data_IF_815007196874
#
_entry.id   IF_815007196874
#
_cell.length_a   1.000
_cell.length_b   1.000
_cell.length_c   1.000
_cell.angle_alpha   90.00
_cell.angle_beta   90.00
_cell.angle_gamma   90.00
#
_symmetry.space_group_name_H-M   'P 1'
#
loop_
_entity.id
_entity.type
_entity.pdbx_description
1 polymer ?
#
# COMPACT_ATOMS: atom_id res chain seq x y z
N UNK A 1 0.67 -6.86 -24.71
CA UNK A 1 1.41 -7.50 -23.60
C UNK A 1 1.48 -6.41 -22.56
N UNK A 2 1.12 -7.10 -21.21
CA UNK A 2 0.80 -6.12 -19.83
C UNK A 2 1.68 -6.83 -19.41
N UNK A 3 2.83 -5.99 -18.73
CA UNK A 3 4.18 -6.69 -17.75
C UNK A 3 3.88 -6.63 -16.88
N UNK A 4 3.23 -7.83 -16.28
CA UNK A 4 2.85 -8.15 -14.82
C UNK A 4 3.47 -8.03 -13.57
N UNK A 5 4.79 -7.16 -13.85
CA UNK A 5 6.11 -6.63 -13.00
C UNK A 5 5.81 -5.28 -12.23
N UNK A 6 5.64 -5.50 -10.94
CA UNK A 6 5.31 -4.65 -10.09
C UNK A 6 6.56 -3.28 -10.15
N UNK A 7 6.01 -1.97 -10.71
CA UNK A 7 6.90 -0.83 -11.01
C UNK A 7 8.15 -0.69 -10.38
N UNK A 8 9.77 -0.72 -10.73
CA UNK A 8 10.62 -0.06 -9.90
C UNK A 8 10.61 1.27 -9.09
N UNK A 9 10.81 0.75 -7.93
CA UNK A 9 10.93 1.77 -6.77
C UNK A 9 11.41 3.21 -6.96
N UNK A 10 10.46 4.24 -7.32
CA UNK A 10 11.16 5.55 -7.29
C UNK A 10 10.83 6.52 -6.30
N UNK A 11 11.68 7.21 -5.89
CA UNK A 11 11.80 8.30 -4.58
C UNK A 11 10.69 9.63 -5.13
N UNK A 12 9.82 9.74 -4.14
CA UNK A 12 8.95 10.55 -4.38
C UNK A 12 10.13 12.66 -5.02
N UNK A 13 8.66 12.67 -5.51
CA UNK A 13 9.56 14.21 -6.23
C UNK A 13 8.89 15.20 -5.20
N UNK A 14 9.44 16.20 -5.12
CA UNK A 14 9.11 17.06 -3.80
C UNK A 14 7.83 17.76 -3.29
N UNK A 15 7.51 17.67 -4.60
CA UNK A 15 5.33 17.76 -4.71
C UNK A 15 4.61 16.24 -4.34
N UNK A 16 5.04 15.55 -5.08
CA UNK A 16 4.61 14.29 -4.45
C UNK A 16 4.85 14.40 -2.46
N UNK A 17 6.23 14.51 -2.26
CA UNK A 17 5.94 14.52 -1.05
C UNK A 17 5.54 15.04 0.03
N UNK A 18 5.21 16.54 -0.50
CA UNK A 18 4.36 17.47 0.24
C UNK A 18 2.83 16.89 0.27
N UNK A 19 2.40 16.42 -1.12
CA UNK A 19 1.01 15.75 -1.09
C UNK A 19 0.78 14.61 0.08
N UNK A 20 2.00 13.78 0.11
CA UNK A 20 2.19 12.14 1.12
C UNK A 20 2.16 12.77 2.25
N UNK A 21 2.73 13.61 2.69
CA UNK A 21 3.10 14.68 3.94
C UNK A 21 1.63 14.90 4.42
N UNK A 22 1.02 15.53 3.56
CA UNK A 22 -0.61 16.29 3.89
C UNK A 22 -1.25 14.97 4.30
N UNK A 23 -1.17 13.80 3.61
CA UNK A 23 -1.83 12.79 3.89
C UNK A 23 -1.96 11.86 5.36
N UNK A 24 -0.45 11.91 5.43
CA UNK A 24 -0.16 11.38 6.91
C UNK A 24 -0.19 12.34 7.78
N UNK A 25 -0.16 13.41 7.70
CA UNK A 25 -0.63 14.60 8.89
C UNK A 25 -2.05 14.60 8.58
N UNK A 26 -2.98 14.23 8.10
CA UNK A 26 -4.03 14.50 8.26
C UNK A 26 -4.72 13.08 9.17
N UNK A 27 -3.97 12.49 8.55
CA UNK A 27 -4.32 10.83 9.28
C UNK A 27 -3.89 10.34 10.57
N UNK A 28 -2.95 12.06 11.18
CA UNK A 28 -2.48 11.51 12.51
C UNK A 28 -1.10 10.94 12.95
N UNK A 29 -0.56 10.13 11.34
CA UNK A 29 0.46 9.88 11.60
C UNK A 29 1.94 10.69 11.78
N UNK A 30 3.00 10.23 12.67
CA UNK A 30 4.37 10.67 12.47
C UNK A 30 5.16 10.54 11.52
N UNK A 31 5.53 11.56 10.87
CA UNK A 31 6.38 11.22 9.62
C UNK A 31 7.77 10.76 9.03
N UNK A 32 7.87 9.61 9.14
CA UNK A 32 9.37 8.84 8.48
C UNK A 32 9.02 8.61 7.19
N UNK A 33 10.48 8.56 6.89
CA UNK A 33 10.65 8.35 5.47
C UNK A 33 10.15 7.27 5.05
N UNK A 34 10.10 5.90 6.12
CA UNK A 34 9.52 4.86 5.26
C UNK A 34 8.21 4.74 4.99
N UNK A 35 6.86 5.75 5.71
CA UNK A 35 5.53 6.17 5.85
C UNK A 35 5.39 6.42 4.67
N UNK A 36 6.45 7.31 3.98
CA UNK A 36 6.18 8.14 2.44
C UNK A 36 6.67 7.24 1.53
N UNK A 37 7.41 6.22 1.69
CA UNK A 37 7.99 5.71 0.71
C UNK A 37 7.15 4.43 0.28
N UNK A 38 6.60 4.42 1.31
CA UNK A 38 5.38 3.07 1.28
C UNK A 38 4.31 3.19 0.68
N UNK A 39 3.41 4.37 1.41
CA UNK A 39 2.60 5.08 0.70
C UNK A 39 2.94 5.67 -0.91
N UNK A 40 3.86 6.07 -0.89
CA UNK A 40 4.29 6.57 -2.16
C UNK A 40 4.05 5.13 -3.47
N UNK A 41 4.83 4.36 -3.20
CA UNK A 41 4.55 3.34 -3.57
C UNK A 41 3.04 2.75 -3.58
N UNK A 42 3.07 2.10 -3.09
CA UNK A 42 1.47 2.20 -2.91
C UNK A 42 0.01 3.25 -3.80
N UNK A 43 0.70 4.30 -3.70
CA UNK A 43 -0.14 5.16 -4.69
C UNK A 43 0.00 4.85 -6.18
N UNK A 44 1.34 4.35 -6.47
CA UNK A 44 1.34 4.31 -7.90
C UNK A 44 1.07 2.32 -8.58
N UNK A 45 1.13 1.98 -7.72
CA UNK A 45 0.71 0.28 -8.01
C UNK A 45 -0.87 -0.43 -7.76
N UNK A 46 -1.35 -0.33 -9.23
CA UNK A 46 -2.80 -1.17 -8.91
C UNK A 46 -2.87 -2.45 -8.78
N UNK A 47 -1.67 -3.17 -8.26
CA UNK A 47 -1.26 -4.18 -8.21
C UNK A 47 -1.41 -4.61 -6.81
N UNK A 48 -2.07 -5.54 -5.84
CA UNK A 48 -2.10 -5.71 -4.82
C UNK A 48 -0.50 -6.35 -4.22
N UNK A 49 0.16 -6.12 -3.18
CA UNK A 49 1.32 -6.57 -2.96
C UNK A 49 1.82 -7.36 -1.70
N UNK A 50 2.34 -8.35 -1.50
CA UNK A 50 2.29 -8.70 0.09
C UNK A 50 3.21 -7.77 0.80
N UNK A 51 3.31 -7.45 2.02
CA UNK A 51 4.47 -6.85 2.77
C UNK A 51 5.72 -7.38 2.64
N UNK A 52 6.21 -8.64 2.49
CA UNK A 52 7.09 -9.11 1.43
C UNK A 52 7.97 -8.32 0.54
N UNK A 53 7.03 -8.30 -0.48
CA UNK A 53 7.17 -7.89 -2.04
C UNK A 53 7.71 -6.09 -1.14
N UNK A 54 6.78 -5.97 -0.61
CA UNK A 54 6.66 -3.93 -0.01
C UNK A 54 8.20 -4.12 0.32
N UNK A 55 8.54 -4.76 1.45
CA UNK A 55 9.59 -4.88 2.08
C UNK A 55 11.20 -4.63 1.08
N UNK A 56 10.59 -5.55 0.20
CA UNK A 56 11.84 -6.05 -0.85
C UNK A 56 11.80 -4.52 -2.02
N UNK A 57 10.98 -4.70 -2.22
CA UNK A 57 10.87 -3.00 -3.45
C UNK A 57 10.88 -1.53 -3.45
N UNK A 58 10.56 -1.36 -1.77
CA UNK A 58 10.89 -0.03 -1.11
C UNK A 58 12.06 -0.10 -0.27
N UNK A 59 12.99 -1.37 0.01
CA UNK A 59 14.30 -1.52 0.86
C UNK A 59 13.73 -1.53 2.13
N UNK A 60 12.97 -1.64 2.98
CA UNK A 60 12.65 -1.11 3.81
C UNK A 60 12.36 -3.06 5.05
N UNK A 61 12.67 -2.69 6.16
CA UNK A 61 12.92 -3.83 7.19
C UNK A 61 11.37 -4.35 6.52
N UNK A 62 11.37 -5.95 6.69
CA UNK A 62 10.07 -6.60 6.95
C UNK A 62 9.18 -6.21 8.33
N UNK A 63 9.95 -6.07 9.42
CA UNK A 63 9.11 -6.00 10.69
C UNK A 63 8.74 -4.62 10.46
N UNK A 64 9.00 -3.54 9.67
CA UNK A 64 9.09 -2.28 9.30
C UNK A 64 7.86 -1.93 9.16
N UNK A 65 8.28 -2.76 7.99
CA UNK A 65 6.62 -2.71 6.62
C UNK A 65 5.53 -3.19 7.27
N UNK A 66 5.24 -4.65 8.24
CA UNK A 66 4.11 -4.74 8.66
C UNK A 66 3.48 -3.57 9.48
N UNK A 67 4.43 -3.06 10.58
CA UNK A 67 3.62 -2.33 11.81
C UNK A 67 3.31 -0.59 10.43
N UNK A 68 3.93 -0.14 9.75
CA UNK A 68 3.38 0.77 9.11
C UNK A 68 2.03 0.12 8.22
N UNK A 69 2.13 -1.11 7.71
CA UNK A 69 1.05 -1.71 7.13
C UNK A 69 -0.45 -1.72 7.82
N UNK A 70 -0.22 -1.63 9.24
CA UNK A 70 -1.39 -2.10 10.16
C UNK A 70 -1.28 -1.07 10.64
N UNK A 71 -0.71 0.15 10.64
CA UNK A 71 -1.25 1.53 10.98
C UNK A 71 -1.92 2.35 9.84
N UNK A 72 -1.20 2.14 8.53
CA UNK A 72 -2.01 2.59 7.62
C UNK A 72 -3.48 1.73 7.55
N UNK A 73 -4.11 0.76 7.75
CA UNK A 73 -4.96 0.13 8.10
C UNK A 73 -5.91 0.45 8.37
N UNK A 74 -5.38 0.42 9.79
CA UNK A 74 -6.24 1.09 11.80
C UNK A 74 -6.66 3.02 11.28
N UNK A 75 -6.00 3.05 10.01
CA UNK A 75 -6.29 4.80 9.54
C UNK A 75 -7.52 4.57 8.14
N UNK A 76 -7.83 3.45 7.84
CA UNK A 76 -8.09 2.99 6.41
C UNK A 76 -7.60 3.99 5.21
N UNK A 77 -6.38 4.22 5.48
CA UNK A 77 -5.39 4.63 3.84
C UNK A 77 -4.76 3.48 3.26
N UNK A 78 -4.82 2.18 3.97
CA UNK A 78 -4.96 0.70 2.99
C UNK A 78 -5.89 -0.10 3.31
N UNK A 79 -6.05 -0.94 2.25
CA UNK A 79 -6.96 -1.93 2.44
C UNK A 79 -6.48 -3.28 2.00
N UNK A 80 -6.53 -4.38 2.02
CA UNK A 80 -5.88 -6.21 1.96
C UNK A 80 -6.77 -7.00 1.62
N UNK A 81 -6.15 -7.71 0.71
CA UNK A 81 -6.86 -9.06 0.11
C UNK A 81 -6.26 -9.97 1.20
N UNK A 82 -7.12 -10.86 1.36
CA UNK A 82 -6.54 -12.41 2.09
C UNK A 82 -6.44 -13.49 1.26
N UNK A 83 -5.65 -14.16 0.66
CA UNK A 83 -5.32 -15.41 0.12
C UNK A 83 -6.93 -16.06 1.30
N UNK A 84 -6.88 -17.33 -0.23
CA UNK A 84 -7.67 -18.64 0.47
C UNK A 84 -7.58 -19.13 1.66
N UNK A 85 -6.30 -19.34 2.17
CA UNK A 85 -5.98 -19.74 3.59
C UNK A 85 -6.03 -18.78 4.37
N UNK A 86 -6.26 -17.53 4.02
CA UNK A 86 -6.19 -16.49 5.27
C UNK A 86 -4.76 -15.91 5.69
N UNK A 87 -4.05 -16.65 5.39
CA UNK A 87 -2.38 -16.15 5.62
C UNK A 87 -1.49 -15.41 5.18
N UNK A 88 -1.89 -14.98 4.09
CA UNK A 88 -1.44 -13.57 3.32
C UNK A 88 -2.08 -12.49 3.20
N UNK A 89 -1.87 -11.90 3.14
CA UNK A 89 -2.68 -10.28 3.50
C UNK A 89 -1.62 -9.42 2.04
N UNK A 90 -2.41 -9.20 0.90
CA UNK A 90 -2.09 -8.43 -0.07
C UNK A 90 -2.78 -6.77 0.02
N UNK A 91 -1.53 -5.93 0.44
CA UNK A 91 -2.26 -4.68 0.88
C UNK A 91 -2.51 -3.85 -0.91
N UNK A 92 -3.18 -2.67 -0.66
CA UNK A 92 -3.46 -1.89 -1.73
C UNK A 92 -4.21 -0.49 -1.22
N UNK A 93 -3.82 0.55 -1.79
CA UNK A 93 -4.21 1.89 -1.36
C UNK A 93 -5.92 2.14 -1.49
N UNK A 94 -6.18 2.38 -0.06
CA UNK A 94 -8.02 2.87 -0.03
C UNK A 94 -7.78 4.35 -1.29
N UNK A 95 -8.20 4.47 -2.54
CA UNK A 95 -8.21 5.17 -3.20
C UNK A 95 -9.84 5.76 -3.39
N UNK A 96 -10.94 5.42 -2.69
CA UNK A 96 -12.14 5.26 -3.29
C UNK A 96 -12.47 5.26 -4.42
N UNK A 97 -11.51 3.83 -4.95
CA UNK A 97 -12.31 3.34 -6.12
C UNK A 97 -12.32 1.95 -5.87
N UNK A 98 -13.57 1.36 -6.27
CA UNK A 98 -14.33 -0.09 -6.41
C UNK A 98 -12.65 -0.87 -6.63
N UNK A 99 -11.94 -1.65 -5.88
CA UNK A 99 -10.76 -2.39 -5.86
C UNK A 99 -11.42 -3.57 -6.24
N UNK A 100 -11.10 -4.01 -7.34
CA UNK A 100 -11.63 -4.94 -7.77
C UNK A 100 -10.25 -6.53 -7.96
N UNK A 101 -10.49 -7.61 -7.80
CA UNK A 101 -9.77 -8.15 -8.12
C UNK A 101 -9.51 -8.76 -9.55
N UNK A 102 -8.97 -8.89 -10.21
CA UNK A 102 -8.25 -8.60 -11.77
C UNK A 102 -8.77 -10.88 -12.04
N UNK A 103 -8.70 -11.39 -11.53
CA UNK A 103 -9.13 -12.65 -11.65
C UNK A 103 -10.12 -13.13 -11.59
N UNK A 104 -11.16 -12.77 -10.76
CA UNK A 104 -12.35 -13.22 -9.82
C UNK A 104 -13.52 -12.06 -9.91
N UNK A 105 -13.21 -10.65 -10.50
CA UNK A 105 -14.31 -9.70 -10.52
C UNK A 105 -14.95 -9.51 -8.91
N UNK A 106 -14.31 -10.00 -8.19
CA UNK A 106 -14.78 -10.04 -6.56
C UNK A 106 -14.45 -8.35 -6.43
N UNK A 107 -15.37 -7.33 -5.76
CA UNK A 107 -15.36 -6.29 -5.07
C UNK A 107 -14.64 -6.91 -3.63
N UNK A 108 -13.22 -6.10 -3.38
CA UNK A 108 -12.75 -6.36 -2.47
C UNK A 108 -13.34 -5.83 -1.13
N UNK A 109 -13.55 -6.49 0.27
CA UNK A 109 -14.77 -6.37 0.93
C UNK A 109 -13.88 -4.86 1.68
N UNK A 110 -15.09 -4.28 1.48
CA UNK A 110 -15.22 -2.88 2.42
C UNK A 110 -15.95 -3.40 3.87
N UNK A 111 -15.91 -3.88 4.60
CA UNK A 111 -16.32 -4.40 5.37
C UNK A 111 -15.49 -3.40 6.68
N UNK A 112 -16.71 -2.29 7.03
CA UNK A 112 -16.97 -1.48 8.12
C UNK A 112 -18.54 -2.52 8.77
#
# INVERSE_FOLDING_TARGET
>A
MYSNLPPAFKTPSTDERKKLVHILKFAGLTLTTSRIHLLHYLAQTQIPLTALDLSRLVSIPLSTTHRNLSSFEDLGLVDFIVDRSTVCRWYLLTAGRPNFCPTCNQAFNATY
#
